data_IF_884819538861
#
_entry.id   IF_884819538861
#
_cell.length_a   1.000
_cell.length_b   1.000
_cell.length_c   1.000
_cell.angle_alpha   90.00
_cell.angle_beta   90.00
_cell.angle_gamma   90.00
#
_symmetry.space_group_name_H-M   'P 1'
#
loop_
_entity.id
_entity.type
_entity.pdbx_description
1 polymer ?
#
# COMPACT_ATOMS: atom_id res chain seq x y z
N UNK A 1 -48.33 25.65 -1.39
CA UNK A 1 -47.63 24.55 -0.62
C UNK A 1 -47.37 23.14 -1.91
N UNK A 2 -46.10 23.17 -2.17
CA UNK A 2 -44.82 22.81 -2.11
C UNK A 2 -43.88 23.42 -2.28
N UNK A 3 -42.92 24.59 -1.15
CA UNK A 3 -41.56 25.17 -2.29
C UNK A 3 -40.45 23.96 -2.15
N UNK A 4 -39.21 23.98 -2.43
CA UNK A 4 -38.59 25.03 -3.09
C UNK A 4 -37.26 23.73 -3.81
N UNK A 5 -36.62 24.61 -4.70
CA UNK A 5 -35.04 23.53 -5.03
C UNK A 5 -34.30 23.97 -4.54
N UNK A 6 -33.50 23.02 -3.66
CA UNK A 6 -32.12 23.10 -3.27
C UNK A 6 -31.15 23.18 -3.89
N UNK A 7 -30.85 24.50 -4.02
CA UNK A 7 -29.22 24.96 -4.86
C UNK A 7 -28.30 25.19 -3.69
N UNK A 8 -27.50 24.16 -3.50
CA UNK A 8 -26.38 24.11 -2.90
C UNK A 8 -24.93 23.89 -3.39
N UNK A 9 -23.79 24.56 -3.39
CA UNK A 9 -22.60 24.60 -4.35
C UNK A 9 -21.97 23.21 -2.99
N UNK A 10 -21.40 22.33 -3.53
CA UNK A 10 -20.52 21.45 -3.60
C UNK A 10 -19.00 22.48 -3.99
N UNK A 11 -18.59 22.66 -2.87
CA UNK A 11 -17.31 23.54 -3.11
C UNK A 11 -16.22 23.06 -3.45
N UNK A 12 -15.81 22.40 -4.63
CA UNK A 12 -14.32 22.02 -4.80
C UNK A 12 -13.42 22.77 -4.54
N UNK A 13 -13.06 23.05 -3.27
CA UNK A 13 -11.78 23.45 -2.80
C UNK A 13 -10.85 22.95 -3.25
N UNK A 14 -10.03 23.44 -4.41
CA UNK A 14 -9.03 23.05 -4.87
C UNK A 14 -7.79 23.06 -3.86
N UNK A 15 -7.47 22.16 -2.86
CA UNK A 15 -5.74 22.89 -2.08
C UNK A 15 -4.46 22.55 -2.85
N UNK A 16 -4.85 24.36 -3.57
CA UNK A 16 -3.88 24.04 -4.10
C UNK A 16 -2.61 24.28 -3.15
N UNK A 17 -1.49 23.64 -3.43
CA UNK A 17 -0.26 23.42 -2.10
C UNK A 17 0.75 24.22 -3.49
N UNK A 18 0.25 25.52 -3.73
CA UNK A 18 1.78 26.63 -3.82
C UNK A 18 1.63 27.11 -3.12
N UNK A 19 2.83 27.14 -2.70
CA UNK A 19 3.47 27.71 -1.60
C UNK A 19 4.25 26.75 -0.16
N UNK A 20 4.89 25.72 -0.32
CA UNK A 20 5.55 25.57 0.91
C UNK A 20 7.12 25.81 -0.02
N UNK A 21 8.29 26.49 -0.07
CA UNK A 21 9.60 26.82 0.02
C UNK A 21 10.00 25.63 -0.09
N UNK A 22 10.87 25.35 -1.69
CA UNK A 22 12.29 25.09 -1.94
C UNK A 22 13.12 26.28 -1.79
N UNK A 23 13.34 26.57 -0.66
CA UNK A 23 14.60 26.67 -0.13
C UNK A 23 15.54 25.69 -0.23
N UNK A 24 16.15 25.49 -2.08
CA UNK A 24 17.26 24.72 -1.42
C UNK A 24 17.97 25.54 -0.61
N UNK A 25 18.48 25.17 0.32
CA UNK A 25 19.53 25.82 1.46
C UNK A 25 20.53 24.51 0.82
N UNK A 26 21.07 24.79 -0.41
CA UNK A 26 22.56 24.65 -0.66
C UNK A 26 23.24 24.99 0.40
N UNK A 27 23.32 24.06 1.63
CA UNK A 27 25.14 24.08 2.22
C UNK A 27 25.53 23.83 1.89
N UNK A 28 26.81 25.05 1.08
CA UNK A 28 27.64 24.29 -0.09
C UNK A 28 28.34 23.36 0.82
N UNK A 29 29.01 21.83 0.61
CA UNK A 29 29.65 20.81 1.17
C UNK A 29 30.85 21.27 0.85
N UNK A 30 31.31 22.26 1.23
CA UNK A 30 32.58 22.81 0.32
C UNK A 30 33.28 23.64 1.97
N UNK A 31 32.87 24.06 3.50
CA UNK A 31 33.18 24.24 4.15
C UNK A 31 34.22 23.29 5.22
N UNK A 32 34.06 22.30 5.00
CA UNK A 32 34.63 21.15 5.97
C UNK A 32 36.31 20.82 5.96
N UNK A 33 37.12 21.73 4.84
CA UNK A 33 38.40 21.39 4.63
C UNK A 33 39.32 22.08 5.31
N UNK A 34 39.24 23.63 5.81
CA UNK A 34 39.94 24.26 6.39
C UNK A 34 39.53 24.85 7.71
N UNK A 35 39.45 23.90 8.04
CA UNK A 35 39.97 24.40 9.79
C UNK A 35 41.35 23.88 9.78
N UNK A 36 42.86 24.62 10.14
CA UNK A 36 44.06 23.94 10.26
C UNK A 36 44.02 23.13 11.32
N UNK A 37 44.37 21.53 10.87
CA UNK A 37 45.16 20.51 12.06
C UNK A 37 45.39 21.02 12.77
N UNK A 38 45.05 21.80 13.56
CA UNK A 38 45.62 22.81 15.22
C UNK A 38 46.18 20.78 15.96
N UNK A 39 47.19 20.70 15.89
CA UNK A 39 47.80 19.37 16.75
C UNK A 39 47.43 19.23 17.96
N UNK A 40 46.70 18.25 17.72
CA UNK A 40 45.70 17.40 19.14
C UNK A 40 46.88 16.85 19.94
N UNK A 41 47.10 17.68 21.31
CA UNK A 41 47.61 17.26 22.48
C UNK A 41 46.77 16.40 23.16
N UNK A 42 47.23 15.46 23.36
CA UNK A 42 46.64 14.06 24.15
C UNK A 42 46.68 14.42 25.38
N UNK A 43 46.19 13.49 26.20
CA UNK A 43 46.49 13.40 28.05
C UNK A 43 47.84 12.38 27.77
N UNK A 44 48.07 11.55 26.52
CA UNK A 44 49.25 10.67 27.44
C UNK A 44 50.44 11.79 26.67
N UNK A 45 50.54 12.82 25.98
CA UNK A 45 51.15 13.33 25.09
C UNK A 45 51.87 14.52 26.49
N UNK A 46 50.97 14.86 27.14
CA UNK A 46 51.16 15.70 28.53
C UNK A 46 52.29 15.05 29.72
N UNK A 47 51.59 13.58 29.87
CA UNK A 47 52.54 12.67 30.58
C UNK A 47 54.14 12.13 30.29
N UNK A 48 53.82 11.95 29.23
CA UNK A 48 55.39 12.00 28.08
C UNK A 48 56.25 13.53 28.50
N UNK A 49 55.74 14.56 27.90
CA UNK A 49 56.07 15.83 28.29
C UNK A 49 56.51 16.04 30.02
N UNK A 50 55.68 16.13 30.67
CA UNK A 50 55.75 15.40 31.90
C UNK A 50 57.42 14.77 32.33
N UNK A 51 57.02 13.81 32.06
CA UNK A 51 58.17 12.74 32.29
C UNK A 51 59.85 13.37 31.77
N UNK A 52 59.34 13.84 30.25
CA UNK A 52 61.00 14.50 29.98
C UNK A 52 61.17 15.70 31.12
N UNK A 53 60.10 16.76 31.65
CA UNK A 53 60.15 17.46 32.51
C UNK A 53 61.15 17.03 33.68
N UNK A 54 60.68 16.22 34.25
CA UNK A 54 61.07 15.51 35.44
C UNK A 54 62.36 15.07 35.66
N UNK A 55 62.85 14.36 34.19
CA UNK A 55 64.23 14.24 34.22
C UNK A 55 64.80 15.48 34.16
N UNK A 56 64.44 16.37 33.17
CA UNK A 56 65.57 17.50 33.67
C UNK A 56 65.54 18.09 35.19
N UNK A 57 64.75 18.19 36.16
CA UNK A 57 64.64 18.48 37.12
C UNK A 57 65.80 17.62 38.39
N UNK A 58 65.43 16.47 37.66
CA UNK A 58 66.33 15.47 38.70
C UNK A 58 68.05 16.04 38.31
N UNK A 59 68.27 16.42 36.92
CA UNK A 59 69.60 16.53 36.85
C UNK A 59 69.99 17.79 37.42
N UNK A 60 68.99 18.73 37.52
CA UNK A 60 69.17 19.83 38.08
C UNK A 60 69.00 19.83 39.62
N UNK A 61 68.76 18.88 39.92
CA UNK A 61 68.48 18.65 41.52
C UNK A 61 70.19 18.00 42.11
N UNK A 62 70.45 17.28 41.18
CA UNK A 62 71.76 16.50 41.34
C UNK A 62 73.09 17.31 41.48
N UNK A 63 72.94 18.24 40.45
CA UNK A 63 74.17 19.18 40.63
C UNK A 63 73.95 20.60 41.57
N UNK A 64 72.76 20.98 41.50
CA UNK A 64 72.72 22.27 41.77
C UNK A 64 71.50 22.56 44.10
N UNK A 65 71.56 21.21 43.92
CA UNK A 65 70.68 20.56 45.47
C UNK A 65 69.12 21.03 45.23
N UNK A 66 68.19 20.48 46.31
CA UNK A 66 66.85 20.19 45.62
C UNK A 66 65.75 21.88 45.90
N UNK A 67 67.23 22.78 46.53
CA UNK A 67 66.05 24.17 47.48
C UNK A 67 66.53 24.67 45.71
N UNK A 68 67.41 24.60 44.93
CA UNK A 68 66.99 25.31 43.13
C UNK A 68 65.64 25.12 43.10
N UNK A 69 65.30 24.21 42.55
CA UNK A 69 64.01 23.90 41.89
C UNK A 69 62.48 24.12 42.86
N UNK A 70 62.64 24.23 44.51
CA UNK A 70 61.80 24.16 45.19
C UNK A 70 60.10 24.58 44.95
N UNK A 71 60.91 26.22 44.16
CA UNK A 71 59.77 26.77 44.17
C UNK A 71 59.20 27.03 42.50
N UNK A 72 59.62 26.32 41.49
CA UNK A 72 59.64 26.53 40.50
C UNK A 72 58.81 25.22 40.12
N UNK A 73 59.07 24.11 40.49
CA UNK A 73 58.38 22.93 40.60
C UNK A 73 57.00 22.93 40.56
N UNK A 74 56.33 23.57 41.74
CA UNK A 74 54.77 23.39 41.58
C UNK A 74 54.34 24.34 41.11
N UNK A 75 54.99 25.37 40.80
CA UNK A 75 54.45 26.19 39.02
C UNK A 75 54.32 25.05 38.15
N UNK A 76 55.21 24.62 37.65
CA UNK A 76 55.51 23.71 36.67
C UNK A 76 54.23 22.81 36.61
N UNK A 77 53.96 21.70 37.99
CA UNK A 77 52.98 21.20 38.22
C UNK A 77 51.98 21.64 37.95
N UNK A 78 51.39 22.77 38.23
CA UNK A 78 50.45 23.65 37.97
C UNK A 78 49.92 23.83 36.61
N UNK A 79 50.99 24.37 36.08
CA UNK A 79 50.74 24.33 34.39
C UNK A 79 50.25 22.96 33.49
N UNK A 80 51.55 22.13 33.89
CA UNK A 80 50.84 20.04 33.48
C UNK A 80 49.52 20.41 34.11
N UNK A 81 49.00 20.30 34.96
CA UNK A 81 47.77 19.89 35.43
C UNK A 81 46.86 20.84 34.44
N UNK A 82 46.57 21.76 34.39
CA UNK A 82 46.17 22.89 33.57
C UNK A 82 46.04 22.39 32.23
N UNK A 83 47.10 21.69 31.51
CA UNK A 83 47.11 21.40 30.20
C UNK A 83 46.46 19.88 30.20
N UNK A 84 46.59 18.95 31.18
CA UNK A 84 45.66 17.71 31.29
C UNK A 84 44.32 18.58 30.88
N UNK A 85 43.75 18.76 32.14
CA UNK A 85 42.33 19.67 32.30
C UNK A 85 41.66 19.96 30.74
N UNK A 86 42.59 20.79 29.99
CA UNK A 86 42.73 21.35 28.63
C UNK A 86 42.34 19.88 27.49
N UNK A 87 43.36 19.36 27.64
CA UNK A 87 43.67 18.06 26.89
C UNK A 87 42.74 17.34 27.10
N UNK A 88 41.58 16.56 28.24
CA UNK A 88 40.83 16.32 28.34
C UNK A 88 39.37 16.46 27.98
N UNK A 89 39.61 18.17 27.97
CA UNK A 89 38.42 18.97 27.68
C UNK A 89 38.38 18.76 26.10
N UNK A 90 39.64 18.98 25.20
CA UNK A 90 39.43 19.02 23.95
C UNK A 90 39.02 17.59 23.58
N UNK A 91 39.29 16.52 23.67
CA UNK A 91 39.31 14.77 23.51
C UNK A 91 37.79 14.58 23.58
N UNK A 92 37.16 15.38 25.08
CA UNK A 92 35.75 15.09 25.00
C UNK A 92 34.83 16.09 23.87
N UNK A 93 35.41 17.75 23.86
CA UNK A 93 34.53 17.75 22.95
C UNK A 93 34.96 17.14 21.61
N UNK A 94 35.82 16.74 20.83
CA UNK A 94 36.46 16.21 19.63
C UNK A 94 35.09 14.68 19.53
N UNK A 95 35.09 13.91 20.69
CA UNK A 95 33.93 13.05 20.86
C UNK A 95 32.89 13.66 20.36
N UNK A 96 32.13 15.00 20.71
CA UNK A 96 30.74 14.99 20.85
C UNK A 96 30.73 15.37 19.50
N UNK A 97 31.91 16.57 18.60
CA UNK A 97 31.97 16.98 17.25
C UNK A 97 31.57 15.72 16.35
N UNK A 98 32.21 14.76 16.71
CA UNK A 98 31.69 13.42 15.63
C UNK A 98 30.45 12.52 16.22
N UNK A 99 29.97 12.70 17.23
CA UNK A 99 28.81 12.24 17.09
C UNK A 99 27.97 13.46 16.88
N UNK A 100 27.66 14.25 17.13
CA UNK A 100 27.12 15.40 16.55
C UNK A 100 26.76 15.32 14.80
N UNK A 101 28.25 15.26 13.85
CA UNK A 101 28.26 14.95 13.01
C UNK A 101 27.77 13.55 12.55
N UNK A 102 27.99 12.60 13.14
CA UNK A 102 27.29 11.07 12.64
C UNK A 102 25.83 11.44 12.84
N UNK A 103 25.54 12.09 13.96
CA UNK A 103 23.65 12.43 13.76
C UNK A 103 23.41 13.49 13.10
N UNK A 104 23.55 14.19 12.31
CA UNK A 104 23.64 15.40 11.35
C UNK A 104 23.38 14.62 10.10
N UNK A 105 24.41 13.65 10.27
CA UNK A 105 24.32 12.51 8.83
C UNK A 105 23.45 11.44 8.51
N UNK A 106 23.17 11.04 9.70
CA UNK A 106 22.02 9.96 9.94
C UNK A 106 20.61 11.00 9.71
N UNK A 107 20.48 12.11 10.42
CA UNK A 107 19.05 12.55 10.29
C UNK A 107 18.98 13.75 8.43
N UNK A 108 20.19 13.47 8.07
CA UNK A 108 19.97 14.19 6.18
C UNK A 108 19.42 12.51 5.96
N UNK A 109 20.02 11.71 5.53
CA UNK A 109 19.41 10.18 5.38
C UNK A 109 17.99 9.93 5.45
N UNK A 110 17.93 9.90 6.95
CA UNK A 110 16.07 10.06 7.22
C UNK A 110 15.12 10.76 6.76
N UNK A 111 15.50 12.38 6.54
CA UNK A 111 14.91 13.09 5.87
C UNK A 111 14.92 13.23 4.56
N UNK A 112 15.54 12.20 4.07
CA UNK A 112 15.73 12.20 2.47
C UNK A 112 14.83 11.29 1.91
N UNK A 113 14.28 10.01 2.76
CA UNK A 113 13.90 8.61 2.77
C UNK A 113 12.48 9.43 3.25
N UNK A 114 11.90 9.77 3.92
CA UNK A 114 11.21 9.96 4.55
C UNK A 114 10.36 11.15 3.39
N UNK A 115 11.11 12.22 2.62
CA UNK A 115 10.34 12.80 1.14
C UNK A 115 10.36 11.76 0.27
N UNK A 116 10.92 10.74 0.06
CA UNK A 116 10.83 9.91 -0.76
C UNK A 116 9.60 8.78 -0.68
N UNK A 117 9.32 8.45 1.07
CA UNK A 117 8.30 8.05 0.90
C UNK A 117 7.28 8.67 0.46
N UNK A 118 6.93 10.22 1.30
CA UNK A 118 5.87 11.17 0.87
C UNK A 118 5.60 10.80 -0.60
N UNK A 119 6.63 10.94 -1.53
CA UNK A 119 6.30 11.22 -3.07
C UNK A 119 6.20 9.72 -3.62
N UNK A 120 5.94 8.52 -2.94
CA UNK A 120 5.76 7.14 -3.11
C UNK A 120 4.13 7.18 -3.05
N UNK A 121 3.93 7.53 -1.03
CA UNK A 121 2.17 7.86 -1.05
C UNK A 121 1.50 8.54 -1.72
N UNK A 122 2.25 10.02 -2.71
CA UNK A 122 1.08 10.72 -3.08
C UNK A 122 0.38 10.21 -4.59
N UNK A 123 1.97 9.63 -5.34
CA UNK A 123 1.65 8.96 -6.25
C UNK A 123 0.44 7.74 -6.49
N UNK A 124 0.94 6.76 -5.01
CA UNK A 124 0.00 5.90 -4.78
C UNK A 124 -1.27 6.10 -4.77
N UNK A 125 -2.04 7.50 -4.08
CA UNK A 125 -2.88 8.12 -3.64
C UNK A 125 -3.48 8.92 -5.11
N UNK A 126 -2.70 9.23 -5.84
CA UNK A 126 -3.20 9.56 -7.08
C UNK A 126 -3.50 8.79 -8.28
N UNK A 127 -2.80 7.62 -8.21
CA UNK A 127 -3.47 6.35 -8.81
C UNK A 127 -4.64 5.65 -8.84
N UNK A 128 -5.04 5.87 -6.78
CA UNK A 128 -6.10 5.15 -6.61
C UNK A 128 -7.23 6.09 -7.07
N UNK A 129 -7.28 7.52 -6.99
CA UNK A 129 -8.02 8.55 -7.12
C UNK A 129 -8.51 8.28 -8.82
N UNK A 130 -7.48 8.05 -9.35
CA UNK A 130 -7.60 7.99 -11.40
C UNK A 130 -8.09 7.02 -11.34
N UNK A 131 -8.17 5.91 -10.81
CA UNK A 131 -8.80 4.39 -10.55
C UNK A 131 -10.19 4.53 -10.36
N UNK A 132 -10.70 5.17 -9.10
CA UNK A 132 -11.74 5.56 -8.81
C UNK A 132 -12.78 6.34 -9.63
N UNK A 133 -11.89 7.42 -9.99
CA UNK A 133 -12.82 8.27 -11.26
C UNK A 133 -13.15 7.36 -12.73
N UNK A 134 -12.13 6.81 -12.66
CA UNK A 134 -12.40 5.44 -13.46
C UNK A 134 -13.68 4.48 -13.78
N UNK A 135 -13.88 3.77 -12.24
CA UNK A 135 -14.74 3.22 -12.28
C UNK A 135 -16.05 3.76 -12.11
N UNK A 136 -15.98 5.03 -11.51
CA UNK A 136 -17.50 5.68 -11.03
C UNK A 136 -17.93 6.43 -12.51
N UNK A 137 -16.89 6.88 -13.64
CA UNK A 137 -17.38 6.99 -14.88
C UNK A 137 -17.92 5.86 -15.68
N UNK A 138 -17.63 4.47 -15.81
CA UNK A 138 -17.95 3.37 -16.37
C UNK A 138 -19.10 2.96 -15.37
N UNK A 139 -19.29 3.04 -14.17
CA UNK A 139 -20.51 2.60 -13.88
C UNK A 139 -21.65 3.96 -14.35
N UNK A 140 -21.35 4.87 -13.90
CA UNK A 140 -22.25 6.11 -14.66
C UNK A 140 -22.95 5.93 -16.09
N UNK A 141 -21.91 5.78 -16.94
CA UNK A 141 -22.27 5.08 -17.89
C UNK A 141 -22.98 4.09 -18.62
N UNK A 142 -22.89 2.86 -17.49
CA UNK A 142 -24.02 1.60 -17.28
C UNK A 142 -25.18 2.16 -16.93
N UNK A 143 -25.12 3.05 -16.26
CA UNK A 143 -26.81 3.64 -15.21
C UNK A 143 -27.09 3.99 -16.33
N UNK A 144 -26.71 4.86 -17.27
CA UNK A 144 -27.12 5.91 -18.46
C UNK A 144 -27.85 4.29 -19.31
N UNK A 145 -26.80 3.82 -20.01
CA UNK A 145 -27.81 2.42 -20.75
C UNK A 145 -28.60 1.87 -20.54
N UNK A 146 -28.38 1.53 -19.55
CA UNK A 146 -29.58 0.77 -18.37
C UNK A 146 -31.18 1.45 -18.36
N UNK A 147 -31.01 2.96 -18.19
CA UNK A 147 -31.88 3.69 -17.96
C UNK A 147 -32.71 3.93 -19.61
N UNK A 148 -31.76 4.48 -20.40
CA UNK A 148 -32.56 3.91 -21.42
C UNK A 148 -32.53 2.95 -22.38
N UNK A 149 -32.35 1.81 -21.81
CA UNK A 149 -32.94 0.29 -22.41
C UNK A 149 -33.66 0.15 -21.71
N UNK A 150 -34.23 0.54 -20.29
CA UNK A 150 -35.85 0.15 -19.48
C UNK A 150 -36.55 1.09 -19.92
N UNK A 151 -36.22 2.63 -20.51
CA UNK A 151 -37.19 3.77 -21.51
C UNK A 151 -37.58 2.80 -22.42
N UNK A 152 -36.77 2.19 -23.38
CA UNK A 152 -37.00 1.56 -24.45
C UNK A 152 -37.95 0.56 -24.42
N UNK A 153 -37.80 -0.50 -23.71
CA UNK A 153 -38.77 -1.31 -22.80
C UNK A 153 -39.86 -1.23 -22.90
N UNK A 154 -39.89 0.15 -22.11
CA UNK A 154 -41.33 0.37 -21.59
C UNK A 154 -42.31 1.47 -22.26
N UNK A 155 -41.53 2.09 -23.52
CA UNK A 155 -42.04 2.67 -24.37
C UNK A 155 -42.93 1.33 -25.37
N UNK A 156 -41.69 0.71 -25.73
CA UNK A 156 -42.18 -0.89 -26.18
C UNK A 156 -43.71 -1.40 -26.03
N UNK A 157 -43.39 -1.62 -24.53
CA UNK A 157 -44.62 -2.10 -24.03
C UNK A 157 -46.15 -1.81 -24.03
N UNK A 158 -45.75 -0.21 -23.91
CA UNK A 158 -46.70 1.18 -23.71
C UNK A 158 -47.20 1.04 -25.85
N UNK A 159 -46.85 0.64 -26.31
CA UNK A 159 -46.77 0.90 -28.05
C UNK A 159 -47.18 -0.85 -28.19
N UNK A 160 -47.26 -1.32 -27.96
CA UNK A 160 -47.98 -3.07 -28.25
C UNK A 160 -49.15 -3.09 -27.25
N UNK A 161 -49.41 -2.52 -26.22
CA UNK A 161 -50.65 -2.83 -25.56
C UNK A 161 -51.72 -1.61 -26.16
N UNK A 162 -51.43 -0.76 -26.67
CA UNK A 162 -52.19 0.39 -27.43
C UNK A 162 -52.06 -0.50 -29.00
N UNK A 163 -51.53 -1.05 -29.83
CA UNK A 163 -51.90 -2.37 -31.01
C UNK A 163 -52.59 -2.93 -30.71
N UNK A 164 -52.96 -3.99 -29.11
CA UNK A 164 -53.38 -4.52 -28.91
C UNK A 164 -54.73 -3.99 -28.99
N UNK A 165 -54.98 -2.90 -28.09
CA UNK A 165 -56.33 -2.38 -28.38
C UNK A 165 -56.87 -1.76 -28.98
N UNK A 166 -56.21 -1.30 -30.24
CA UNK A 166 -56.44 -0.62 -31.61
C UNK A 166 -56.55 -1.49 -32.63
N UNK A 167 -56.15 -3.19 -32.79
CA UNK A 167 -56.73 -3.65 -33.78
C UNK A 167 -58.34 -3.85 -33.39
N UNK A 168 -59.01 -4.12 -34.96
CA UNK A 168 -60.79 -4.21 -34.60
C UNK A 168 -60.67 -5.41 -34.97
N UNK A 169 -60.41 -6.46 -34.15
CA UNK A 169 -60.67 -8.01 -34.44
C UNK A 169 -62.30 -7.68 -34.94
N UNK A 170 -62.12 -8.52 -36.15
CA UNK A 170 -64.15 -8.78 -36.20
C UNK A 170 -64.41 -9.96 -35.31
N UNK A 171 -65.14 -9.54 -34.59
CA UNK A 171 -65.80 -10.41 -33.19
C UNK A 171 -66.19 -11.85 -33.86
N UNK A 172 -66.34 -12.22 -35.13
CA UNK A 172 -66.79 -13.64 -35.84
C UNK A 172 -65.59 -14.50 -35.97
N UNK A 173 -64.50 -14.25 -36.25
CA UNK A 173 -63.17 -15.24 -36.16
C UNK A 173 -62.33 -15.23 -35.37
N UNK A 174 -61.77 -14.96 -34.09
CA UNK A 174 -60.96 -15.26 -33.14
C UNK A 174 -61.97 -16.33 -32.38
N UNK A 175 -63.23 -16.74 -32.05
CA UNK A 175 -63.22 -18.39 -31.63
C UNK A 175 -63.10 -18.83 -32.41
N UNK A 176 -63.12 -19.63 -33.67
CA UNK A 176 -62.07 -20.73 -34.04
C UNK A 176 -61.01 -20.86 -33.62
N UNK A 177 -60.15 -19.71 -34.25
CA UNK A 177 -58.93 -19.63 -34.06
C UNK A 177 -58.10 -19.89 -32.98
N UNK A 178 -58.65 -19.59 -31.94
CA UNK A 178 -57.91 -19.69 -30.62
C UNK A 178 -58.78 -20.86 -29.99
N UNK A 179 -59.99 -21.93 -30.85
CA UNK A 179 -60.12 -22.94 -30.51
C UNK A 179 -59.31 -24.26 -30.74
N UNK A 180 -59.21 -23.43 -32.08
CA UNK A 180 -57.93 -24.65 -32.88
C UNK A 180 -56.51 -24.38 -32.44
N UNK A 181 -56.47 -23.56 -31.82
CA UNK A 181 -55.01 -23.04 -30.92
C UNK A 181 -54.87 -23.85 -29.63
N UNK A 182 -56.16 -23.88 -28.75
CA UNK A 182 -56.30 -24.50 -27.95
C UNK A 182 -56.37 -26.34 -27.70
N UNK A 183 -56.98 -26.45 -29.27
CA UNK A 183 -57.06 -27.81 -29.29
C UNK A 183 -55.31 -28.78 -29.98
N UNK A 184 -54.83 -27.59 -30.61
CA UNK A 184 -53.16 -28.01 -30.52
C UNK A 184 -52.72 -28.27 -29.18
N UNK A 185 -52.52 -27.16 -28.41
CA UNK A 185 -51.87 -26.84 -27.13
C UNK A 185 -52.67 -28.74 -26.45
N UNK A 186 -53.75 -29.28 -26.69
CA UNK A 186 -54.20 -30.52 -25.59
C UNK A 186 -53.56 -31.42 -26.46
N UNK A 187 -53.13 -31.55 -27.97
CA UNK A 187 -52.63 -32.63 -28.63
C UNK A 187 -51.47 -32.53 -27.97
N UNK A 188 -50.81 -31.69 -28.33
CA UNK A 188 -48.81 -31.38 -27.96
C UNK A 188 -48.96 -31.62 -26.38
N UNK A 189 -49.73 -31.39 -25.25
CA UNK A 189 -49.56 -31.85 -23.86
C UNK A 189 -50.12 -33.35 -23.64
N UNK A 190 -50.67 -33.86 -24.82
CA UNK A 190 -50.61 -35.27 -24.56
C UNK A 190 -49.45 -36.25 -25.04
N UNK A 191 -48.91 -36.00 -26.31
CA UNK A 191 -47.24 -36.17 -27.28
C UNK A 191 -46.52 -36.07 -25.76
N UNK A 192 -46.46 -34.55 -25.32
CA UNK A 192 -45.50 -34.73 -24.17
C UNK A 192 -45.96 -35.16 -23.05
N UNK A 193 -46.76 -35.80 -22.50
CA UNK A 193 -47.42 -36.81 -21.10
C UNK A 193 -46.76 -37.95 -21.88
N UNK A 194 -47.47 -38.67 -22.69
CA UNK A 194 -46.44 -39.97 -23.42
C UNK A 194 -45.30 -39.89 -23.53
N UNK A 195 -44.45 -38.97 -23.83
CA UNK A 195 -43.10 -38.43 -23.75
C UNK A 195 -42.39 -38.88 -22.53
N UNK A 196 -43.37 -38.37 -21.42
CA UNK A 196 -42.57 -38.39 -20.35
C UNK A 196 -42.59 -39.83 -19.53
N UNK A 197 -44.07 -40.23 -19.87
CA UNK A 197 -44.15 -41.92 -19.07
C UNK A 197 -43.12 -42.66 -20.00
N UNK A 198 -42.95 -42.45 -21.50
CA UNK A 198 -41.68 -43.64 -21.81
C UNK A 198 -40.44 -43.12 -21.38
N UNK A 199 -40.26 -41.67 -21.10
CA UNK A 199 -38.77 -41.54 -20.39
C UNK A 199 -38.59 -42.23 -19.50
N UNK A 200 -39.67 -41.84 -18.10
CA UNK A 200 -39.58 -42.69 -17.05
C UNK A 200 -39.33 -43.93 -17.27
N UNK A 201 -40.22 -44.85 -18.03
CA UNK A 201 -40.33 -46.21 -18.07
C UNK A 201 -38.40 -46.63 -18.69
N UNK A 202 -38.22 -46.10 -19.75
CA UNK A 202 -36.81 -46.12 -20.02
C UNK A 202 -35.37 -46.08 -18.67
N UNK A 203 -35.49 -45.11 -18.27
CA UNK A 203 -34.75 -44.83 -17.27
C UNK A 203 -34.90 -46.01 -16.26
N UNK A 204 -36.01 -46.12 -15.60
CA UNK A 204 -36.22 -47.59 -15.16
C UNK A 204 -36.05 -49.03 -15.69
N UNK A 205 -36.30 -49.00 -17.23
CA UNK A 205 -35.39 -50.08 -17.40
C UNK A 205 -33.82 -50.11 -17.39
N UNK A 206 -32.98 -48.82 -17.62
CA UNK A 206 -31.44 -48.90 -17.66
C UNK A 206 -31.26 -48.93 -16.45
N UNK A 207 -31.86 -48.50 -15.39
CA UNK A 207 -31.41 -48.59 -13.82
C UNK A 207 -31.27 -50.53 -13.46
N UNK A 208 -32.62 -51.12 -14.24
CA UNK A 208 -32.57 -52.57 -13.43
C UNK A 208 -31.42 -53.18 -14.19
N UNK A 209 -30.93 -53.10 -15.77
CA UNK A 209 -29.69 -53.70 -16.56
C UNK A 209 -28.67 -53.30 -15.98
N UNK A 210 -28.52 -51.86 -15.30
CA UNK A 210 -27.03 -51.84 -14.36
C UNK A 210 -27.06 -52.40 -13.55
N UNK A 211 -28.03 -52.68 -12.69
CA UNK A 211 -28.52 -53.15 -11.59
C UNK A 211 -27.65 -54.93 -11.74
N UNK A 212 -28.37 -55.77 -12.71
CA UNK A 212 -28.33 -56.96 -13.23
C UNK A 212 -26.52 -56.96 -13.23
N UNK A 213 -26.20 -56.10 -13.95
CA UNK A 213 -24.54 -56.00 -14.86
C UNK A 213 -23.49 -55.94 -13.46
N UNK A 214 -24.15 -55.19 -12.61
CA UNK A 214 -23.52 -55.26 -11.24
C UNK A 214 -23.11 -56.15 -10.54
N UNK A 215 -24.71 -57.26 -10.52
CA UNK A 215 -24.83 -58.15 -10.04
C UNK A 215 -23.96 -59.59 -10.59
N UNK A 216 -24.32 -59.32 -12.22
CA UNK A 216 -23.02 -60.18 -13.03
C UNK A 216 -22.15 -60.22 -12.47
N UNK A 217 -21.21 -58.90 -12.43
CA UNK A 217 -19.90 -58.38 -12.14
C UNK A 217 -19.47 -59.05 -10.71
N UNK A 218 -20.02 -58.99 -10.01
CA UNK A 218 -20.02 -59.68 -8.61
C UNK A 218 -19.89 -60.71 -8.28
N UNK A 219 -20.88 -61.60 -9.20
CA UNK A 219 -20.64 -63.18 -9.06
C UNK A 219 -19.72 -63.03 -10.18
N UNK A 220 -19.14 -62.73 -11.23
CA UNK A 220 -17.70 -63.30 -11.78
C UNK A 220 -17.03 -63.04 -10.69
N UNK A 221 -16.77 -61.81 -10.52
CA UNK A 221 -15.36 -61.54 -9.56
C UNK A 221 -15.18 -62.68 -8.14
N UNK A 222 -16.58 -63.31 -7.30
CA UNK A 222 -16.04 -64.17 -6.67
C UNK A 222 -15.96 -65.33 -7.37
N UNK A 223 -16.09 -65.53 -8.47
CA UNK A 223 -16.11 -67.21 -9.13
C UNK A 223 -14.40 -66.96 -9.26
N UNK A 224 -13.44 -65.51 -9.86
CA UNK A 224 -12.41 -65.69 -9.90
C UNK A 224 -11.97 -65.66 -8.56
N UNK A 225 -12.38 -65.42 -7.53
CA UNK A 225 -11.42 -64.92 -6.12
C UNK A 225 -11.58 -66.38 -5.63
N UNK A 226 -12.19 -67.40 -6.00
CA UNK A 226 -12.38 -69.23 -5.43
C UNK A 226 -11.57 -70.15 -6.14
N UNK A 227 -11.07 -69.53 -7.94
CA UNK A 227 -10.53 -70.28 -8.36
C UNK A 227 -8.96 -69.80 -7.94
#
# INVERSE_FOLDING_TARGET
MLSHPDNSPRLTRRFSLEGVNKTLVNFPSEALSDRPSTPSISVLDVYDIAASIGKEFESIIDKYGPYSVSNLMPKVISVLEELEDFATKFESEGREIITLQTAVHRLELEKLERKEDQKRHKKELEQIEETWHSEVQELSQLIEKLKEENKQLKDAIEDNEASINHSPIPACSANSTNVEEIQLMIRLKEVIDRQKILIRSLRQQLTQKHVDLDAVRISLFAIILVF
#
